data_IF_734045782926
#
_entry.id   IF_734045782926
#
_cell.length_a   1.000
_cell.length_b   1.000
_cell.length_c   1.000
_cell.angle_alpha   90.00
_cell.angle_beta   90.00
_cell.angle_gamma   90.00
#
_symmetry.space_group_name_H-M   'P 1'
#
loop_
_entity.id
_entity.type
_entity.pdbx_description
1 polymer ?
#
# COMPACT_ATOMS: atom_id res chain seq x y z
N UNK A 1 22.02 -0.86 13.65
CA UNK A 1 21.92 0.19 12.13
C UNK A 1 20.75 0.06 11.59
N UNK A 2 19.77 0.76 11.04
CA UNK A 2 18.33 0.62 10.49
C UNK A 2 19.31 1.04 8.60
N UNK A 3 19.15 0.26 7.93
CA UNK A 3 19.59 -0.49 6.77
C UNK A 3 18.92 0.80 6.21
N UNK A 4 17.28 1.05 5.94
CA UNK A 4 16.31 1.66 5.49
C UNK A 4 15.50 2.41 6.51
N UNK A 5 14.55 3.65 6.23
CA UNK A 5 13.51 4.41 6.70
C UNK A 5 12.37 3.91 7.17
N UNK A 6 12.15 2.71 7.68
CA UNK A 6 10.53 2.03 7.91
C UNK A 6 9.71 2.67 8.39
N UNK A 7 8.35 2.49 8.34
CA UNK A 7 7.16 3.55 9.11
C UNK A 7 7.28 2.84 10.79
N UNK A 8 8.00 1.98 10.55
CA UNK A 8 7.94 1.89 12.80
C UNK A 8 8.91 3.22 13.35
N UNK A 9 10.06 3.21 12.22
CA UNK A 9 10.87 4.44 12.57
C UNK A 9 10.76 5.70 12.75
N UNK A 10 9.67 5.71 11.45
CA UNK A 10 8.92 6.94 11.58
C UNK A 10 7.73 7.25 12.63
N UNK A 11 7.11 5.99 12.72
CA UNK A 11 6.08 6.69 14.01
C UNK A 11 7.11 6.79 15.66
N UNK A 12 8.13 6.08 15.82
CA UNK A 12 9.04 6.07 16.68
C UNK A 12 9.42 7.66 16.75
N UNK A 13 10.00 8.04 15.74
CA UNK A 13 10.68 9.06 15.32
C UNK A 13 9.44 10.75 15.68
N UNK A 14 8.16 10.41 15.32
CA UNK A 14 7.32 11.49 15.82
C UNK A 14 6.37 11.35 16.56
N UNK A 15 5.89 10.25 17.02
CA UNK A 15 4.98 9.95 18.52
C UNK A 15 5.65 9.34 19.24
N UNK A 16 7.35 8.98 19.53
CA UNK A 16 7.79 8.47 20.46
C UNK A 16 7.45 6.95 20.71
N UNK A 17 6.46 6.40 19.87
CA UNK A 17 6.29 4.99 20.12
C UNK A 17 5.57 4.49 18.78
N UNK A 18 5.51 3.24 18.90
CA UNK A 18 4.95 2.00 17.88
C UNK A 18 3.13 2.21 17.81
N UNK A 19 3.24 2.61 15.97
CA UNK A 19 1.77 2.82 16.21
C UNK A 19 1.31 1.81 15.18
N UNK A 20 0.45 0.79 15.31
CA UNK A 20 -0.15 -0.17 14.82
C UNK A 20 -1.32 -0.08 13.49
N UNK A 21 -1.72 -0.44 12.35
CA UNK A 21 -2.16 -0.40 11.49
C UNK A 21 -3.94 -1.16 11.84
N UNK A 22 -5.20 -1.31 12.62
CA UNK A 22 -6.23 -1.40 12.17
C UNK A 22 -6.99 -2.20 10.48
N UNK A 23 -6.84 -2.52 9.91
CA UNK A 23 -7.57 -2.82 8.93
C UNK A 23 -8.97 -2.87 8.96
N UNK A 24 -9.63 -2.17 7.98
CA UNK A 24 -11.22 -2.10 7.80
C UNK A 24 -11.51 -2.24 6.40
N UNK A 25 -12.78 -2.71 7.01
CA UNK A 25 -13.73 -2.67 5.70
C UNK A 25 -14.56 -1.91 6.03
N UNK A 26 -14.66 -1.18 5.33
CA UNK A 26 -15.88 0.03 4.96
C UNK A 26 -16.86 -0.18 4.23
N UNK A 27 -16.96 -1.85 3.26
CA UNK A 27 -18.56 -2.24 2.56
C UNK A 27 -18.66 -1.53 1.02
N UNK A 28 -17.17 -0.92 0.92
CA UNK A 28 -16.78 -0.25 -0.41
C UNK A 28 -16.80 -1.26 -1.63
N UNK A 29 -17.22 -0.80 -2.84
CA UNK A 29 -17.03 -1.67 -3.73
C UNK A 29 -15.48 -0.99 -5.08
N UNK A 30 -14.91 -1.50 -6.18
CA UNK A 30 -14.27 -1.28 -6.78
C UNK A 30 -14.53 -1.37 -8.77
N UNK A 31 -14.60 0.19 -8.97
CA UNK A 31 -14.92 0.19 -10.25
C UNK A 31 -14.49 -0.86 -11.30
N UNK A 32 -13.37 -2.20 -11.32
CA UNK A 32 -12.89 -2.88 -11.92
C UNK A 32 -13.71 -4.27 -11.61
N UNK A 33 -14.69 -3.96 -10.71
CA UNK A 33 -15.76 -5.33 -9.85
C UNK A 33 -17.55 -5.45 -10.36
N UNK A 34 -17.59 -3.94 -10.19
CA UNK A 34 -19.33 -3.42 -10.03
C UNK A 34 -19.81 -3.22 -11.59
N UNK A 35 -18.96 -3.54 -12.66
CA UNK A 35 -19.63 -3.64 -13.58
C UNK A 35 -19.35 -2.17 -14.38
N UNK A 36 -18.92 -1.05 -13.65
CA UNK A 36 -18.38 0.49 -13.92
C UNK A 36 -17.40 0.39 -15.13
N UNK A 37 -16.03 -0.21 -15.19
CA UNK A 37 -14.94 -0.43 -16.12
C UNK A 37 -14.69 -2.06 -15.97
N UNK A 38 -14.90 -3.07 -15.61
CA UNK A 38 -14.72 -4.43 -15.61
C UNK A 38 -15.22 -5.14 -14.07
N UNK A 39 -16.02 -6.65 -14.79
CA UNK A 39 -16.64 -6.85 -13.54
C UNK A 39 -15.38 -8.10 -12.74
N UNK A 40 -14.76 -8.02 -13.43
CA UNK A 40 -13.47 -9.39 -12.82
C UNK A 40 -12.29 -8.77 -11.99
N UNK A 41 -12.28 -7.22 -11.94
CA UNK A 41 -11.08 -7.32 -10.88
C UNK A 41 -9.60 -7.10 -11.90
N UNK A 42 -8.47 -6.70 -10.98
CA UNK A 42 -7.46 -7.06 -11.48
C UNK A 42 -7.09 -8.35 -11.35
N UNK A 43 -6.41 -8.72 -12.16
CA UNK A 43 -6.20 -10.25 -12.62
C UNK A 43 -5.81 -11.49 -11.52
N UNK A 44 -4.75 -10.48 -10.23
CA UNK A 44 -4.23 -11.15 -8.97
C UNK A 44 -5.09 -10.78 -7.69
N UNK A 45 -5.96 -10.17 -7.84
CA UNK A 45 -6.93 -9.73 -6.62
C UNK A 45 -7.86 -10.43 -6.07
N UNK A 46 -8.03 -10.98 -5.34
CA UNK A 46 -8.74 -12.13 -4.69
C UNK A 46 -10.61 -11.26 -4.35
N UNK A 47 -11.20 -12.15 -4.37
CA UNK A 47 -12.79 -12.24 -3.58
C UNK A 47 -12.83 -10.92 -2.72
N UNK A 48 -11.96 -10.86 -1.52
CA UNK A 48 -11.82 -9.71 -0.70
C UNK A 48 -11.14 -8.54 -1.13
N UNK A 49 -11.06 -8.35 -2.09
CA UNK A 49 -9.80 -6.83 -3.07
C UNK A 49 -9.13 -6.17 -1.73
N UNK A 50 -8.41 -7.04 -1.78
CA UNK A 50 -6.90 -6.65 -0.93
C UNK A 50 -7.52 -6.91 0.23
N UNK A 51 -8.51 -6.77 1.02
CA UNK A 51 -9.42 -6.78 2.68
C UNK A 51 -9.15 -8.50 3.05
N UNK A 52 -8.53 -9.02 2.85
CA UNK A 52 -8.50 -10.52 3.47
C UNK A 52 -8.35 -10.45 4.58
N UNK A 53 -7.47 -9.53 5.32
CA UNK A 53 -6.93 -8.92 6.56
C UNK A 53 -7.83 -8.38 7.60
N UNK A 54 -8.56 -7.54 6.20
CA UNK A 54 -9.50 -6.69 7.37
C UNK A 54 -10.79 -6.97 8.07
N UNK A 55 -10.94 -6.47 9.48
CA UNK A 55 -12.16 -6.98 10.09
C UNK A 55 -13.45 -7.01 9.11
N UNK A 56 -13.67 -7.83 9.46
CA UNK A 56 -15.32 -7.98 8.97
C UNK A 56 -16.43 -7.37 9.34
N UNK A 57 -16.42 -6.42 8.20
CA UNK A 57 -17.95 -5.44 8.29
C UNK A 57 -18.93 -6.24 8.72
N UNK A 58 -19.80 -7.99 7.84
CA UNK A 58 -20.68 -8.89 8.48
C UNK A 58 -20.66 -8.82 9.82
N UNK A 59 -20.05 -8.71 10.80
CA UNK A 59 -19.61 -9.16 11.96
C UNK A 59 -19.75 -7.63 12.74
N UNK A 60 -18.55 -6.94 12.27
CA UNK A 60 -18.74 -5.28 12.96
C UNK A 60 -19.21 -4.14 12.13
N UNK A 61 -20.76 -3.55 11.80
CA UNK A 61 -21.10 -3.18 10.82
C UNK A 61 -20.40 -1.77 11.01
N UNK A 62 -19.84 -1.18 12.03
CA UNK A 62 -19.94 0.31 11.57
C UNK A 62 -18.12 0.40 12.16
N UNK A 63 -17.29 1.40 11.55
CA UNK A 63 -16.05 1.84 11.72
C UNK A 63 -15.36 1.54 13.08
N UNK A 64 -16.35 1.86 14.14
CA UNK A 64 -16.11 2.00 15.65
C UNK A 64 -15.96 0.83 16.16
N UNK A 65 -16.75 0.00 15.41
CA UNK A 65 -16.82 -1.16 16.17
C UNK A 65 -15.80 -2.01 15.37
N UNK A 66 -14.99 -1.85 14.18
CA UNK A 66 -13.92 -2.38 13.59
C UNK A 66 -12.77 -2.19 14.10
N UNK A 67 -12.63 -0.74 14.74
CA UNK A 67 -11.39 -0.03 15.49
C UNK A 67 -11.35 -0.92 16.79
N UNK A 68 -12.60 -1.10 17.59
CA UNK A 68 -12.28 -1.65 19.05
C UNK A 68 -12.43 -3.22 18.98
N UNK A 69 -13.07 -4.03 17.79
CA UNK A 69 -12.56 -5.48 17.82
C UNK A 69 -11.08 -5.50 17.08
N UNK A 70 -10.63 -4.96 16.55
CA UNK A 70 -9.29 -4.80 16.16
C UNK A 70 -8.04 -4.88 17.55
N UNK A 71 -8.74 -3.30 18.32
CA UNK A 71 -7.79 -3.45 19.31
C UNK A 71 -7.53 -4.48 20.10
N UNK A 72 -8.71 -5.34 20.27
CA UNK A 72 -9.19 -6.23 21.42
C UNK A 72 -7.71 -7.51 20.49
N UNK A 73 -7.80 -7.54 19.56
CA UNK A 73 -6.64 -8.51 19.23
C UNK A 73 -5.04 -7.95 19.54
N UNK A 74 -4.63 -6.77 20.06
CA UNK A 74 -3.27 -6.53 20.74
C UNK A 74 -3.74 -6.41 22.27
N UNK A 75 -4.42 -7.14 23.02
CA UNK A 75 -4.66 -6.88 24.53
C UNK A 75 -3.87 -7.85 24.89
N UNK A 76 -2.90 -7.54 25.70
CA UNK A 76 -1.68 -8.56 26.19
C UNK A 76 -0.61 -8.38 25.69
N UNK A 77 -0.44 -7.47 24.84
CA UNK A 77 0.77 -6.87 24.10
C UNK A 77 1.26 -5.89 24.76
N UNK A 78 2.61 -5.69 24.23
CA UNK A 78 3.41 -4.19 25.21
C UNK A 78 3.03 -3.40 23.73
N UNK A 79 2.11 -2.53 23.58
CA UNK A 79 1.64 -1.63 22.11
C UNK A 79 1.46 -0.55 23.21
N UNK A 80 2.11 0.71 22.17
CA UNK A 80 1.57 1.87 22.38
C UNK A 80 -0.34 1.89 22.71
N UNK A 81 -0.62 3.36 22.86
CA UNK A 81 -2.12 3.85 22.82
C UNK A 81 -2.94 4.35 21.45
N UNK A 82 -2.02 4.26 20.88
CA UNK A 82 -2.50 4.82 19.30
C UNK A 82 -2.60 3.95 18.27
N UNK A 83 -3.21 4.31 17.11
CA UNK A 83 -3.57 3.24 16.21
C UNK A 83 -4.12 3.88 14.86
N UNK A 84 -3.56 3.41 13.87
CA UNK A 84 -4.21 3.78 12.67
C UNK A 84 -5.16 3.02 11.97
N UNK A 85 -6.40 3.94 11.70
CA UNK A 85 -7.61 3.34 10.98
C UNK A 85 -7.21 3.16 9.65
N UNK A 86 -6.83 2.10 9.01
CA UNK A 86 -6.59 1.75 7.62
C UNK A 86 -7.66 1.63 6.63
N UNK A 87 -7.95 1.97 5.79
CA UNK A 87 -9.59 1.41 4.75
C UNK A 87 -8.57 0.29 4.26
N UNK A 88 -8.51 -0.36 3.98
CA UNK A 88 -7.76 -1.50 3.07
C UNK A 88 -8.68 -2.08 1.88
N UNK A 89 -10.44 -2.42 2.31
CA UNK A 89 -10.47 -3.48 1.16
C UNK A 89 -10.87 -2.77 0.23
N UNK A 90 -10.62 -2.88 -1.05
CA UNK A 90 -11.28 -2.33 -2.35
C UNK A 90 -10.87 -1.27 -2.59
N UNK A 91 -11.61 -0.29 -2.95
CA UNK A 91 -11.67 1.10 -3.56
C UNK A 91 -12.10 1.81 -2.73
N UNK A 92 -12.05 2.55 -1.38
CA UNK A 92 -11.90 3.36 -0.55
C UNK A 92 -12.28 4.69 -0.51
N UNK A 93 -12.26 5.27 -1.95
CA UNK A 93 -12.80 6.58 -2.41
C UNK A 93 -13.98 6.40 -3.54
N UNK A 94 -14.46 5.29 -3.88
CA UNK A 94 -15.35 5.23 -4.34
C UNK A 94 -16.26 4.95 -3.80
N UNK A 95 -17.52 5.65 -3.57
CA UNK A 95 -18.87 6.06 -3.17
C UNK A 95 -19.18 7.45 -2.51
N UNK A 96 -20.69 7.24 -2.24
CA UNK A 96 -21.42 8.34 -2.02
C UNK A 96 -20.55 9.31 -1.10
N UNK A 97 -20.41 10.64 -0.97
CA UNK A 97 -19.85 12.03 -0.60
C UNK A 97 -20.08 11.69 0.68
N UNK A 98 -21.44 11.75 1.32
CA UNK A 98 -22.32 11.94 2.76
C UNK A 98 -21.54 10.38 3.17
N UNK A 99 -21.50 8.85 2.74
CA UNK A 99 -21.33 8.04 3.30
C UNK A 99 -19.68 8.04 3.72
N UNK A 100 -18.64 8.62 2.47
CA UNK A 100 -17.36 8.67 2.81
C UNK A 100 -16.86 9.29 3.96
N UNK A 101 -17.84 10.84 4.20
CA UNK A 101 -17.43 11.81 5.24
C UNK A 101 -17.78 11.16 6.49
N UNK A 102 -19.16 10.41 6.64
CA UNK A 102 -19.30 9.29 7.60
C UNK A 102 -18.52 8.54 8.50
N UNK A 103 -17.87 7.59 7.18
CA UNK A 103 -16.74 6.87 8.05
C UNK A 103 -15.58 7.28 7.85
N UNK A 104 -15.28 8.16 7.24
CA UNK A 104 -14.02 8.73 8.19
C UNK A 104 -14.08 9.75 9.57
N UNK A 105 -15.15 10.68 9.53
CA UNK A 105 -15.79 11.22 10.52
C UNK A 105 -15.38 10.20 12.17
N UNK A 106 -16.08 9.54 11.25
CA UNK A 106 -16.30 8.33 12.71
C UNK A 106 -14.60 7.68 13.22
N UNK A 107 -14.00 7.32 12.30
CA UNK A 107 -12.93 7.02 12.31
C UNK A 107 -11.64 7.77 13.20
N UNK A 108 -11.87 9.10 12.51
CA UNK A 108 -11.12 10.19 12.97
C UNK A 108 -11.59 10.88 14.59
N UNK A 109 -12.68 10.30 15.03
CA UNK A 109 -13.38 10.91 16.19
C UNK A 109 -12.99 9.95 17.05
N UNK A 110 -12.55 8.78 17.46
CA UNK A 110 -12.11 7.72 17.56
C UNK A 110 -10.65 7.84 19.11
N UNK A 111 -11.06 8.16 19.99
CA UNK A 111 -9.70 8.58 20.67
C UNK A 111 -8.18 7.93 20.40
N UNK A 112 -8.60 6.89 20.21
CA UNK A 112 -7.10 6.43 19.97
C UNK A 112 -6.73 6.21 18.79
N UNK A 113 -7.04 6.84 17.16
CA UNK A 113 -6.60 6.64 16.29
C UNK A 113 -5.96 8.13 16.26
N UNK A 114 -5.05 7.81 15.75
CA UNK A 114 -3.44 9.07 15.27
C UNK A 114 -4.01 9.34 13.91
N UNK A 115 -4.50 9.03 13.31
CA UNK A 115 -4.83 9.17 11.84
C UNK A 115 -5.22 8.14 11.22
N UNK A 116 -5.83 8.77 9.98
CA UNK A 116 -6.13 7.30 8.93
C UNK A 116 -5.15 7.38 7.90
N UNK A 117 -5.28 6.16 6.67
CA UNK A 117 -5.16 5.75 6.04
C UNK A 117 -5.41 5.05 5.13
N UNK A 118 -6.44 5.81 3.72
CA UNK A 118 -6.89 5.55 2.82
C UNK A 118 -6.24 4.79 1.61
N UNK A 119 -6.84 3.51 0.90
CA UNK A 119 -6.53 2.81 -0.04
C UNK A 119 -7.25 3.08 -0.77
N UNK A 120 -6.87 3.42 -2.37
CA UNK A 120 -7.82 3.59 -3.24
C UNK A 120 -7.27 3.59 -4.52
N UNK A 121 -7.50 3.89 -5.60
CA UNK A 121 -7.68 3.72 -6.90
C UNK A 121 -7.09 5.78 -7.52
N UNK A 122 -6.11 5.92 -8.31
CA UNK A 122 -5.91 7.25 -9.00
C UNK A 122 -7.41 7.65 -9.15
N UNK A 123 -8.46 7.41 -10.39
CA UNK A 123 -9.26 7.23 -10.69
C UNK A 123 -10.31 7.54 -10.02
N UNK A 124 -10.06 7.48 -8.87
CA UNK A 124 -11.58 7.32 -7.95
C UNK A 124 -11.21 8.60 -6.66
N UNK A 125 -10.26 9.76 -7.51
CA UNK A 125 -9.67 10.94 -6.73
C UNK A 125 -10.62 12.37 -7.05
N UNK A 126 -12.08 12.15 -7.45
CA UNK A 126 -12.55 13.48 -8.07
C UNK A 126 -12.11 14.45 -7.13
N UNK A 127 -12.69 15.82 -7.78
CA UNK A 127 -12.36 17.25 -7.33
C UNK A 127 -13.26 17.13 -5.98
N UNK A 128 -14.83 16.35 -5.67
CA UNK A 128 -15.58 16.17 -4.98
C UNK A 128 -14.75 15.44 -3.50
N UNK A 129 -14.10 14.40 -4.05
CA UNK A 129 -13.29 13.58 -3.22
C UNK A 129 -11.88 14.59 -2.45
N UNK A 130 -11.27 15.18 -3.09
CA UNK A 130 -10.38 15.97 -2.77
C UNK A 130 -10.43 16.87 -1.57
N UNK A 131 -11.86 17.83 -1.98
CA UNK A 131 -12.58 19.04 -1.56
C UNK A 131 -12.94 17.91 0.38
N UNK A 132 -13.56 16.98 0.14
CA UNK A 132 -14.30 15.93 1.40
C UNK A 132 -12.37 15.89 2.07
N UNK A 133 -11.74 15.16 1.23
CA UNK A 133 -10.25 15.16 2.11
C UNK A 133 -9.31 16.51 3.06
N UNK A 134 -9.41 17.30 1.88
CA UNK A 134 -9.12 18.33 2.64
C UNK A 134 -9.79 18.95 3.98
N UNK A 135 -11.48 19.20 3.68
CA UNK A 135 -12.12 19.66 5.18
C UNK A 135 -11.54 18.80 6.41
N UNK A 136 -11.59 17.28 6.01
CA UNK A 136 -11.46 16.35 7.51
C UNK A 136 -10.37 16.71 7.79
N UNK A 137 -8.87 16.66 7.18
CA UNK A 137 -7.72 17.99 7.13
C UNK A 137 -7.88 19.25 8.17
N UNK A 138 -8.55 19.77 7.75
CA UNK A 138 -8.98 20.98 8.46
C UNK A 138 -9.63 20.85 10.21
N UNK A 139 -10.72 19.99 9.80
CA UNK A 139 -11.78 19.94 10.80
C UNK A 139 -10.97 18.84 11.98
N UNK A 140 -9.73 17.89 11.79
CA UNK A 140 -9.02 17.00 12.76
C UNK A 140 -7.18 17.55 12.53
N UNK A 141 -7.26 18.51 12.67
CA UNK A 141 -5.77 19.29 12.74
C UNK A 141 -4.70 18.68 13.37
N UNK A 142 -5.22 17.83 14.49
CA UNK A 142 -4.30 16.83 14.95
C UNK A 142 -3.77 15.60 14.75
N UNK A 143 -4.60 15.02 13.63
CA UNK A 143 -4.44 13.61 13.09
C UNK A 143 -4.33 13.75 12.19
N UNK A 144 -3.47 12.45 11.77
CA UNK A 144 -2.84 12.76 9.88
C UNK A 144 -4.18 11.87 8.83
N UNK A 145 -3.90 11.88 7.69
CA UNK A 145 -4.51 11.72 6.93
C UNK A 145 -4.14 11.14 5.68
N UNK A 146 -3.25 9.84 5.20
CA UNK A 146 -2.62 9.10 4.21
C UNK A 146 -3.29 8.81 3.30
N UNK A 147 -3.22 8.99 2.09
CA UNK A 147 -3.59 8.67 0.63
C UNK A 147 -2.66 7.14 0.64
N UNK A 148 -3.01 6.35 0.73
CA UNK A 148 -2.56 4.81 -0.21
C UNK A 148 -2.84 4.37 -1.50
N UNK A 149 -2.04 5.25 -2.89
CA UNK A 149 -2.24 5.42 -4.18
C UNK A 149 -1.94 3.88 -4.51
N UNK A 150 -2.73 3.17 -5.72
CA UNK A 150 -2.29 1.94 -6.33
C UNK A 150 -1.24 2.75 -7.82
N UNK A 151 -0.61 2.14 -7.64
CA UNK A 151 0.24 2.38 -9.34
C UNK A 151 0.66 1.15 -10.11
N UNK A 152 1.08 -0.06 -8.95
CA UNK A 152 1.92 -1.55 -9.23
C UNK A 152 3.00 -1.03 -10.07
N UNK A 153 3.26 -0.65 -11.14
CA UNK A 153 3.88 -0.28 -12.20
C UNK A 153 3.94 0.75 -13.23
N UNK A 154 4.74 1.55 -14.02
CA UNK A 154 4.57 2.37 -14.88
C UNK A 154 4.26 2.12 -16.48
N UNK A 155 4.69 0.73 -16.32
CA UNK A 155 4.76 -0.08 -17.75
C UNK A 155 3.22 -0.72 -18.17
N UNK A 156 2.92 0.49 -19.15
CA UNK A 156 1.10 0.79 -19.75
C UNK A 156 1.39 -0.94 -20.35
N UNK A 157 2.12 -1.91 -20.69
CA UNK A 157 1.84 -3.23 -21.11
C UNK A 157 1.52 -4.13 -20.34
N UNK A 158 2.28 -3.79 -18.99
CA UNK A 158 2.04 -4.54 -17.94
C UNK A 158 0.77 -4.17 -17.31
N UNK A 159 0.88 -2.76 -17.16
CA UNK A 159 -0.89 -2.73 -16.38
C UNK A 159 -2.04 -2.75 -17.18
N UNK A 160 -2.02 -2.80 -18.30
CA UNK A 160 -3.26 -3.24 -18.67
C UNK A 160 -3.20 -5.28 -18.81
N UNK A 161 -2.50 -5.48 -19.09
CA UNK A 161 -2.07 -7.21 -18.55
C UNK A 161 -2.68 -7.42 -17.01
N UNK A 162 -2.14 -6.67 -16.11
CA UNK A 162 -3.10 -6.82 -14.91
C UNK A 162 -4.66 -6.01 -14.27
N UNK A 163 -4.95 -5.68 -15.53
CA UNK A 163 -6.33 -5.05 -15.61
C UNK A 163 -6.26 -3.79 -14.78
N UNK A 164 -5.13 -3.08 -14.34
CA UNK A 164 -5.14 -1.55 -13.86
C UNK A 164 -6.24 -0.97 -14.15
N UNK A 165 -6.41 -0.87 -15.59
CA UNK A 165 -7.91 0.27 -15.58
C UNK A 165 -7.86 1.29 -15.70
N UNK A 166 -7.11 2.20 -15.64
CA UNK A 166 -6.43 3.37 -15.71
C UNK A 166 -4.70 3.86 -15.98
N UNK A 167 -4.83 4.86 -16.54
CA UNK A 167 -3.34 5.14 -17.51
C UNK A 167 -2.36 5.78 -16.53
N UNK A 168 -0.67 5.68 -16.47
CA UNK A 168 0.04 6.40 -15.82
C UNK A 168 -0.38 7.99 -15.74
N UNK A 169 -0.62 8.88 -16.77
CA UNK A 169 -1.23 10.48 -16.63
C UNK A 169 -2.75 10.63 -15.44
N UNK A 170 -3.03 9.66 -15.19
CA UNK A 170 -4.62 9.56 -14.35
C UNK A 170 -3.42 9.60 -13.02
N UNK A 171 -2.60 8.70 -12.88
CA UNK A 171 -2.26 8.33 -11.29
C UNK A 171 -1.21 9.61 -11.21
N UNK A 172 -0.21 10.58 -12.00
CA UNK A 172 0.40 11.65 -12.10
C UNK A 172 -0.91 12.74 -11.71
N UNK A 173 -2.22 12.92 -12.69
CA UNK A 173 -2.72 13.81 -11.95
C UNK A 173 -3.58 14.06 -10.62
N UNK A 174 -3.78 12.05 -10.12
CA UNK A 174 -3.38 12.41 -8.89
C UNK A 174 -2.67 12.64 -7.85
N UNK A 175 -1.37 12.21 -8.27
CA UNK A 175 -0.54 12.58 -6.89
C UNK A 175 -0.18 13.97 -7.23
N UNK A 176 -0.60 14.56 -7.97
CA UNK A 176 -0.03 15.98 -7.99
C UNK A 176 -1.54 17.04 -7.49
N UNK A 177 -2.28 16.39 -7.22
CA UNK A 177 -3.83 17.38 -6.87
C UNK A 177 -3.58 16.73 -4.93
N UNK A 178 -3.09 15.69 -4.99
CA UNK A 178 -3.13 15.19 -3.61
C UNK A 178 -1.35 16.21 -2.78
N UNK A 179 -0.47 16.71 -3.71
CA UNK A 179 0.29 17.02 -3.30
C UNK A 179 -0.06 18.75 -3.18
N UNK A 180 -0.93 18.92 -3.69
CA UNK A 180 -0.77 20.98 -3.73
C UNK A 180 -2.24 20.82 -2.46
N UNK A 181 -2.61 19.92 -1.93
CA UNK A 181 -3.44 19.61 -0.55
C UNK A 181 -2.41 19.26 0.47
N UNK A 182 -0.97 18.85 0.23
CA UNK A 182 -0.17 18.78 1.25
C UNK A 182 -0.59 17.45 2.12
N UNK A 183 -1.54 16.50 1.11
CA UNK A 183 -1.53 15.28 1.82
C UNK A 183 -0.61 14.28 1.68
N UNK A 184 -0.01 13.67 2.54
CA UNK A 184 1.24 12.58 2.66
C UNK A 184 0.34 11.21 1.67
N UNK A 185 1.58 10.61 0.52
CA UNK A 185 1.03 9.74 -0.43
C UNK A 185 1.78 8.76 -0.27
N UNK A 186 1.35 7.50 -0.10
CA UNK A 186 1.78 6.09 -0.03
C UNK A 186 1.47 5.33 -1.72
N UNK A 187 2.52 5.16 -2.22
CA UNK A 187 2.66 4.60 -3.60
C UNK A 187 2.74 2.89 -3.22
N UNK A 188 1.69 2.21 -3.78
CA UNK A 188 1.68 0.84 -3.81
C UNK A 188 2.24 0.18 -5.21
N UNK A 189 3.24 -0.54 -5.67
CA UNK A 189 4.04 -1.40 -6.43
C UNK A 189 3.99 -2.44 -6.19
N UNK A 190 4.08 -3.79 -7.15
CA UNK A 190 4.28 -4.42 -7.10
C UNK A 190 5.28 -5.48 -7.67
N UNK A 191 5.65 -6.40 -6.43
CA UNK A 191 7.25 -6.88 -7.59
C UNK A 191 7.22 -8.15 -8.01
N UNK A 192 7.34 -8.82 -9.33
CA UNK A 192 7.50 -9.81 -9.35
C UNK A 192 6.19 -10.03 -10.49
N UNK A 193 5.40 -8.73 -11.12
CA UNK A 193 4.50 -9.10 -12.06
C UNK A 193 4.87 -9.42 -13.63
N UNK A 194 4.16 -10.67 -13.98
CA UNK A 194 4.48 -11.05 -15.31
C UNK A 194 4.84 -10.26 -16.64
N UNK A 195 6.07 -10.47 -16.64
CA UNK A 195 6.44 -9.71 -17.99
C UNK A 195 7.40 -8.37 -17.79
N UNK A 196 7.86 -8.28 -16.60
CA UNK A 196 8.90 -7.35 -15.89
C UNK A 196 9.54 -8.24 -15.29
N UNK A 197 10.79 -7.84 -15.59
CA UNK A 197 12.46 -8.24 -14.93
C UNK A 197 12.77 -6.74 -14.22
N UNK A 198 14.22 -7.10 -13.27
CA UNK A 198 14.83 -5.99 -12.58
C UNK A 198 14.74 -4.55 -12.82
N UNK A 199 15.38 -4.69 -14.32
CA UNK A 199 15.43 -3.22 -14.88
C UNK A 199 14.29 -2.72 -14.83
N UNK A 200 13.12 -3.26 -15.84
CA UNK A 200 11.55 -2.60 -15.76
C UNK A 200 11.36 -2.37 -14.25
N UNK A 201 11.61 -3.33 -12.89
CA UNK A 201 11.00 -2.32 -11.64
C UNK A 201 11.84 -1.82 -11.31
N UNK A 202 13.02 -1.66 -11.32
CA UNK A 202 14.21 -0.23 -10.93
C UNK A 202 13.53 0.71 -11.83
N UNK A 203 13.14 1.01 -13.02
CA UNK A 203 12.33 1.55 -13.87
C UNK A 203 11.39 2.82 -12.75
N UNK A 204 10.43 1.36 -12.53
CA UNK A 204 9.26 1.97 -11.71
C UNK A 204 9.60 2.71 -10.69
N UNK A 205 10.69 1.81 -10.29
CA UNK A 205 11.47 2.46 -8.38
C UNK A 205 12.35 4.19 -8.75
N UNK A 206 12.95 4.02 -10.15
CA UNK A 206 13.48 5.50 -10.28
C UNK A 206 12.58 6.71 -10.21
N UNK A 207 11.66 6.30 -11.29
CA UNK A 207 10.29 7.03 -11.77
C UNK A 207 9.84 7.93 -10.67
N UNK A 208 9.32 6.70 -9.32
CA UNK A 208 8.99 7.49 -8.02
C UNK A 208 9.49 8.18 -7.11
N UNK A 209 11.09 7.52 -7.29
CA UNK A 209 12.22 8.75 -6.24
C UNK A 209 12.25 9.80 -6.80
N UNK A 210 12.02 10.26 -8.05
CA UNK A 210 11.76 11.59 -7.85
C UNK A 210 10.65 12.81 -8.19
N UNK A 211 9.37 11.98 -7.10
CA UNK A 211 8.09 12.04 -7.15
C UNK A 211 7.83 12.38 -6.15
N UNK A 212 7.40 14.03 -5.50
CA UNK A 212 6.99 14.03 -4.04
C UNK A 212 6.09 13.04 -3.51
N UNK A 213 6.96 11.85 -3.13
CA UNK A 213 5.53 10.64 -2.25
C UNK A 213 6.39 10.57 -0.92
N UNK A 214 5.77 10.65 0.46
CA UNK A 214 5.42 10.15 1.62
C UNK A 214 6.41 8.71 1.91
N UNK A 215 5.80 7.97 1.56
CA UNK A 215 6.04 6.20 1.40
C UNK A 215 6.17 5.46 0.25
N UNK A 216 6.47 4.49 -0.09
CA UNK A 216 6.30 3.08 -0.71
C UNK A 216 5.78 1.51 -0.38
N UNK A 217 5.18 0.89 -0.43
CA UNK A 217 5.07 0.00 -0.29
C UNK A 217 5.49 -0.82 -1.44
N UNK A 218 6.81 -2.01 -1.28
CA UNK A 218 6.99 -3.15 -1.96
C UNK A 218 6.22 -4.45 -1.85
N UNK A 219 5.58 -4.37 -2.39
CA UNK A 219 4.41 -5.89 -2.64
C UNK A 219 5.20 -6.86 -3.53
N UNK A 220 5.10 -7.92 -2.53
CA UNK A 220 5.39 -9.51 -3.33
C UNK A 220 3.81 -9.95 -3.92
N UNK A 221 4.39 -10.24 -5.53
CA UNK A 221 3.39 -10.65 -6.07
C UNK A 221 2.63 -12.32 -5.09
N UNK A 222 1.40 -12.28 -5.26
CA UNK A 222 0.97 -13.48 -4.66
C UNK A 222 -0.01 -13.79 -5.44
N UNK A 223 0.62 -15.65 -5.82
CA UNK A 223 -0.76 -16.24 -6.46
C UNK A 223 -1.70 -16.60 -5.86
N UNK A 224 -3.23 -16.35 -5.63
CA UNK A 224 -4.12 -16.49 -4.55
C UNK A 224 -5.22 -17.83 -5.88
N UNK A 225 -5.34 -18.29 -4.78
CA UNK A 225 -6.78 -18.75 -5.62
C UNK A 225 -8.00 -18.75 -5.67
N UNK A 226 -8.38 -19.03 -6.98
CA UNK A 226 -9.51 -18.16 -7.72
C UNK A 226 -9.33 -17.02 -8.53
N UNK A 227 -8.08 -16.45 -9.06
CA UNK A 227 -8.07 -15.52 -9.54
C UNK A 227 -7.64 -15.70 -10.75
N UNK A 228 -7.73 -14.65 -11.71
CA UNK A 228 -7.12 -15.51 -13.31
C UNK A 228 -5.75 -15.35 -13.06
N UNK A 229 -5.01 -15.00 -12.80
CA UNK A 229 -3.65 -14.94 -12.28
C UNK A 229 -3.29 -16.66 -12.16
N UNK A 230 -3.84 -17.28 -10.95
CA UNK A 230 -3.99 -18.48 -10.62
C UNK A 230 -3.51 -19.68 -11.69
N UNK A 231 -4.69 -19.32 -13.30
CA UNK A 231 -5.32 -20.21 -14.14
C UNK A 231 -3.58 -19.82 -14.96
N UNK A 232 -3.12 -18.52 -15.06
CA UNK A 232 -1.94 -18.51 -16.15
C UNK A 232 -0.74 -19.42 -15.19
N UNK A 233 -0.36 -19.26 -13.95
CA UNK A 233 0.53 -19.71 -13.49
C UNK A 233 0.15 -20.88 -13.41
N UNK A 234 -1.07 -21.57 -13.37
CA UNK A 234 -1.05 -23.40 -13.34
C UNK A 234 -0.65 -24.00 -14.92
N UNK A 235 -0.84 -23.02 -15.83
CA UNK A 235 -0.50 -23.22 -17.07
C UNK A 235 1.46 -23.33 -17.66
N UNK A 236 2.05 -22.83 -16.04
CA UNK A 236 3.00 -22.34 -17.02
C UNK A 236 3.72 -20.95 -17.39
N UNK A 237 2.83 -19.86 -17.68
CA UNK A 237 2.82 -19.13 -18.79
C UNK A 237 4.08 -17.73 -18.00
N UNK A 238 4.33 -17.80 -16.79
CA UNK A 238 5.06 -17.16 -16.10
C UNK A 238 6.02 -18.37 -14.62
N UNK A 239 7.09 -17.62 -13.73
CA UNK A 239 7.37 -18.17 -12.87
C UNK A 239 7.23 -16.99 -11.71
N UNK A 240 7.37 -17.87 -10.58
CA UNK A 240 7.39 -16.29 -9.15
C UNK A 240 8.99 -16.42 -8.68
N UNK A 241 9.38 -15.37 -7.94
CA UNK A 241 10.24 -15.37 -7.41
C UNK A 241 10.97 -16.34 -6.38
N UNK A 242 12.03 -16.49 -6.30
CA UNK A 242 12.42 -17.51 -5.03
C UNK A 242 12.63 -16.31 -4.29
N UNK A 243 12.85 -17.04 -2.65
CA UNK A 243 12.69 -15.99 -1.40
C UNK A 243 14.57 -14.96 -2.15
N UNK A 244 15.42 -15.52 -2.09
CA UNK A 244 16.92 -15.20 -2.72
C UNK A 244 16.80 -13.75 -3.53
N UNK A 245 16.34 -13.75 -4.72
CA UNK A 245 15.98 -13.06 -6.21
C UNK A 245 15.10 -12.27 -5.46
N UNK A 246 13.74 -12.41 -4.49
CA UNK A 246 12.79 -11.13 -3.94
C UNK A 246 13.59 -10.12 -3.13
N UNK A 247 14.62 -10.70 -2.11
CA UNK A 247 15.51 -10.24 -1.48
C UNK A 247 16.28 -9.65 -1.90
N UNK A 248 17.25 -10.07 -2.96
CA UNK A 248 18.31 -8.94 -3.50
C UNK A 248 17.40 -8.05 -4.38
N UNK A 249 15.89 -8.27 -5.05
CA UNK A 249 15.62 -7.27 -6.04
C UNK A 249 14.93 -6.22 -4.79
N UNK A 250 14.54 -6.59 -3.12
CA UNK A 250 13.97 -5.48 -2.49
C UNK A 250 15.25 -4.41 -2.08
N UNK A 251 15.82 -5.23 -1.83
CA UNK A 251 17.02 -4.49 -1.43
C UNK A 251 17.74 -3.41 -2.80
N UNK A 252 17.84 -3.92 -4.13
CA UNK A 252 18.02 -3.09 -5.39
C UNK A 252 17.18 -2.09 -5.29
N UNK A 253 15.66 -2.04 -4.96
CA UNK A 253 14.55 -1.31 -4.87
C UNK A 253 15.03 -0.05 -3.76
N UNK A 254 15.29 -0.55 -3.08
CA UNK A 254 15.68 0.24 -1.32
C UNK A 254 16.95 1.52 -1.67
N UNK A 255 18.30 0.50 -2.34
CA UNK A 255 19.37 0.91 -2.47
C UNK A 255 18.83 2.35 -4.01
N UNK A 256 18.15 2.12 -4.35
CA UNK A 256 17.36 3.34 -5.58
C UNK A 256 16.79 4.56 -4.97
N UNK A 257 15.72 4.31 -3.52
CA UNK A 257 14.55 5.09 -3.04
C UNK A 257 15.59 6.60 -2.20
N UNK A 258 15.18 7.58 -2.34
CA UNK A 258 15.31 8.95 -1.23
C UNK A 258 15.69 8.01 0.01
N UNK A 259 16.21 8.73 1.51
CA UNK A 259 16.68 8.20 2.44
C UNK A 259 15.59 8.79 3.27
N UNK A 260 14.55 10.12 2.85
CA UNK A 260 13.46 10.47 3.35
C UNK A 260 12.26 9.36 3.23
N UNK A 261 12.36 8.46 1.86
CA UNK A 261 10.82 7.72 1.75
C UNK A 261 10.66 6.49 2.76
N UNK A 262 9.41 6.56 3.40
CA UNK A 262 9.14 5.86 4.18
C UNK A 262 8.94 4.53 3.57
N UNK A 263 9.48 3.42 3.59
CA UNK A 263 8.96 2.13 3.54
C UNK A 263 7.89 1.76 4.80
N UNK A 264 6.71 1.84 4.07
CA UNK A 264 5.58 1.15 4.82
C UNK A 264 5.62 -0.44 5.00
N UNK A 265 5.98 -1.30 3.66
CA UNK A 265 6.30 -2.71 3.01
C UNK A 265 7.02 -2.59 2.66
N UNK A 266 7.72 -3.69 2.73
CA UNK A 266 9.46 -4.37 1.78
C UNK A 266 8.86 -6.27 1.95
N UNK A 267 7.57 -6.63 1.90
CA UNK A 267 7.35 -7.98 1.86
C UNK A 267 5.57 -8.32 2.00
N UNK A 268 4.82 -8.65 1.24
CA UNK A 268 3.57 -9.33 1.31
C UNK A 268 3.27 -10.27 2.39
N UNK A 269 2.19 -10.32 2.38
CA UNK A 269 1.77 -11.28 3.02
C UNK A 269 0.10 -11.84 2.51
N UNK A 270 -0.01 -12.88 2.07
CA UNK A 270 -0.76 -13.75 1.36
C UNK A 270 -1.85 -14.40 2.20
N UNK A 271 -3.07 -14.43 2.07
CA UNK A 271 -3.67 -15.47 2.93
C UNK A 271 -3.41 -16.30 2.77
N UNK A 272 -3.28 -17.26 4.13
CA UNK A 272 -2.66 -18.47 4.00
C UNK A 272 -3.60 -19.99 3.20
N UNK A 273 -4.99 -19.79 3.20
CA UNK A 273 -5.91 -20.71 2.95
C UNK A 273 -6.11 -20.46 1.12
N UNK A 274 -6.04 -19.25 0.64
CA UNK A 274 -5.86 -18.73 -0.80
C UNK A 274 -4.14 -18.86 -1.53
N UNK A 275 -3.19 -18.48 -0.83
CA UNK A 275 -1.87 -18.99 -1.04
C UNK A 275 -1.69 -20.17 -2.29
N UNK A 276 -1.36 -19.62 -3.45
CA UNK A 276 -0.79 -21.02 -4.04
C UNK A 276 0.90 -20.75 -4.24
N UNK A 277 0.91 -19.20 -4.31
CA UNK A 277 2.66 -19.24 -4.67
C UNK A 277 3.10 -17.67 -4.52
N UNK A 278 4.20 -17.59 -3.67
CA UNK A 278 5.65 -18.28 -3.23
C UNK A 278 5.30 -18.60 -2.14
N UNK A 279 5.22 -20.28 -1.81
CA UNK A 279 4.67 -20.32 0.04
C UNK A 279 5.77 -19.75 0.85
N UNK A 280 7.05 -19.53 0.64
CA UNK A 280 8.02 -19.15 1.59
C UNK A 280 7.43 -17.81 2.17
N UNK A 281 6.69 -16.95 1.46
CA UNK A 281 6.19 -15.29 1.34
C UNK A 281 4.80 -15.51 3.16
N UNK A 282 4.87 -16.78 3.51
CA UNK A 282 3.86 -17.58 4.42
C UNK A 282 4.73 -17.20 5.77
N UNK A 283 6.13 -17.24 5.85
CA UNK A 283 6.84 -17.17 6.99
C UNK A 283 7.59 -15.44 6.87
N UNK A 284 7.06 -14.82 7.17
CA UNK A 284 7.50 -13.13 7.12
C UNK A 284 8.42 -13.31 8.11
N UNK A 285 8.43 -13.75 9.11
CA UNK A 285 9.41 -13.36 9.82
C UNK A 285 10.88 -14.33 9.40
N UNK A 286 11.03 -15.13 9.07
CA UNK A 286 12.15 -15.52 8.27
C UNK A 286 12.64 -14.41 6.99
N UNK A 287 11.43 -13.97 6.07
CA UNK A 287 11.82 -13.42 5.32
C UNK A 287 12.55 -11.87 5.35
N UNK A 288 12.26 -11.36 6.88
CA UNK A 288 12.93 -10.08 7.38
C UNK A 288 14.05 -10.29 8.04
N UNK A 289 14.32 -11.49 8.44
CA UNK A 289 15.78 -11.88 8.64
C UNK A 289 16.77 -12.02 8.39
N UNK A 290 16.29 -12.80 6.91
CA UNK A 290 17.22 -12.62 5.57
C UNK A 290 17.61 -11.49 5.41
N UNK A 291 16.02 -10.37 4.89
CA UNK A 291 16.16 -9.33 4.14
C UNK A 291 17.47 -8.47 4.94
N UNK A 292 17.59 -8.57 6.57
CA UNK A 292 18.50 -7.89 6.85
C UNK A 292 19.81 -8.86 6.74
N UNK A 293 20.10 -9.62 7.02
CA UNK A 293 21.34 -10.91 6.64
C UNK A 293 21.96 -10.25 5.56
N UNK A 294 21.00 -9.93 4.72
CA UNK A 294 21.39 -9.81 3.37
C UNK A 294 21.62 -8.20 3.23
N UNK A 295 21.25 -7.64 3.66
CA UNK A 295 21.61 -6.07 3.45
C UNK A 295 22.93 -5.88 4.68
N UNK A 296 23.29 -6.53 5.00
CA UNK A 296 25.01 -6.43 5.81
C UNK A 296 25.52 -6.90 5.04
N UNK A 297 25.45 -8.31 4.70
CA UNK A 297 26.59 -9.02 3.65
C UNK A 297 26.62 -7.81 2.08
N UNK A 298 26.04 -7.39 1.69
CA UNK A 298 26.32 -6.33 0.84
C UNK A 298 26.47 -5.23 1.19
N UNK A 299 26.20 -4.82 1.95
CA UNK A 299 26.87 -2.98 2.71
C UNK A 299 25.97 -2.53 2.17
N UNK A 300 24.39 -3.10 2.28
CA UNK A 300 23.55 -2.04 1.20
C UNK A 300 22.85 -1.34 2.11
N UNK A 301 22.30 -0.08 1.86
CA UNK A 301 21.41 1.08 2.45
C UNK A 301 20.37 1.67 1.81
N UNK A 302 19.33 2.61 2.21
CA UNK A 302 18.68 3.32 1.63
C UNK A 302 19.00 4.60 0.88
N UNK A 303 18.98 5.11 -0.51
CA UNK A 303 19.48 5.89 -1.42
C UNK A 303 21.08 5.89 -1.72
N UNK A 304 21.94 4.56 -1.30
CA UNK A 304 22.67 4.55 -2.04
C UNK A 304 23.40 4.80 -3.28
N UNK A 305 22.29 4.48 -4.24
CA UNK A 305 22.51 4.79 -5.90
C UNK A 305 21.25 6.09 -6.16
N UNK A 306 20.61 6.57 -5.42
CA UNK A 306 19.78 7.90 -5.60
C UNK A 306 20.53 9.35 -5.80
N UNK A 307 20.48 9.45 -6.74
CA UNK A 307 20.76 11.83 -6.70
C UNK A 307 20.05 12.09 -7.00
N UNK A 308 20.29 12.99 -5.96
CA UNK A 308 19.14 13.83 -5.54
C UNK A 308 19.03 15.15 -6.72
N UNK A 309 17.74 14.93 -7.50
CA UNK A 309 17.75 15.83 -8.34
C UNK A 309 16.40 16.80 -8.61
N UNK A 310 15.66 16.47 -7.37
CA UNK A 310 14.66 17.00 -7.05
C UNK A 310 14.57 18.66 -6.94
N UNK A 311 15.72 19.15 -6.55
CA UNK A 311 16.16 20.83 -6.20
C UNK A 311 16.41 21.41 -7.37
N UNK A 312 16.55 20.18 -8.66
CA UNK A 312 17.14 20.82 -9.81
C UNK A 312 15.64 21.43 -10.63
N UNK A 313 14.89 20.37 -10.62
CA UNK A 313 13.23 20.53 -11.36
C UNK A 313 12.26 21.88 -10.65
N UNK A 314 12.68 22.28 -9.80
CA UNK A 314 12.32 23.52 -8.87
C UNK A 314 12.28 25.27 -9.23
N UNK A 315 13.48 25.14 -10.13
CA UNK A 315 14.00 26.56 -10.53
C UNK A 315 13.80 26.50 -12.33
#
# INVERSE_FOLDING_TARGET
MNYYYSLNDYFKNTYGEKIYKIAIDAGLSCPNRDGKMDTRGCIFCSAGGSGDFAVSRKNFPSVSAQIEAGLSLFRGKTVGDKFVAYFQAYTNTYGPLDYLDNIFTEALSHPMVAGISIATRPDCLGEDVLALLNSLKERYPNKFIWIELGLQTIHEDTAKFIRRGYSLPVFEKALSSLNSLNIPIIVHIILGLPGENRDRILETIDYLARKNIFGIKLQLLHILKNTDLAKDYEKNLFSVYSKEEYIDLVIDCIEHLPKDVVLHRVTGDGPKNLLIAPLWSGNKKDVLNSLHRRFKERGAYQGRYFYDTRSIDSL
#
